data_IF_187401950087
#
_entry.id   IF_187401950087
#
_cell.length_a   1.000
_cell.length_b   1.000
_cell.length_c   1.000
_cell.angle_alpha   90.00
_cell.angle_beta   90.00
_cell.angle_gamma   90.00
#
_symmetry.space_group_name_H-M   'P 1'
#
loop_
_entity.id
_entity.type
_entity.pdbx_description
1 polymer ?
#
# COMPACT_ATOMS: atom_id res chain seq x y z
N UNK A 1 29.11 -37.94 -7.00
CA UNK A 1 28.80 -36.27 -7.13
C UNK A 1 27.08 -36.17 -6.50
N UNK A 2 27.61 -35.14 -5.02
CA UNK A 2 26.00 -35.07 -4.78
C UNK A 2 26.01 -33.65 -4.99
N UNK A 3 24.96 -33.45 -5.63
CA UNK A 3 24.33 -31.69 -5.40
C UNK A 3 22.99 -31.27 -4.71
N UNK A 4 23.53 -31.17 -4.11
CA UNK A 4 22.31 -30.47 -2.69
C UNK A 4 21.41 -29.25 -3.46
N UNK A 5 20.30 -28.95 -3.94
CA UNK A 5 19.89 -28.18 -4.31
C UNK A 5 18.56 -27.94 -2.92
N UNK A 6 18.16 -26.37 -2.65
CA UNK A 6 17.35 -26.14 -1.74
C UNK A 6 16.17 -24.76 -2.72
N UNK A 7 15.35 -25.41 -2.52
CA UNK A 7 13.83 -24.42 -2.47
C UNK A 7 13.55 -23.06 -1.28
N UNK A 8 12.84 -22.77 -1.98
CA UNK A 8 11.65 -21.73 -0.49
C UNK A 8 12.64 -20.74 0.47
N UNK A 9 14.12 -20.56 0.50
CA UNK A 9 14.68 -19.81 1.13
C UNK A 9 14.37 -18.33 1.07
N UNK A 10 13.39 -17.73 2.11
CA UNK A 10 13.42 -16.40 2.36
C UNK A 10 14.09 -14.98 2.65
N UNK A 11 13.93 -14.38 2.36
CA UNK A 11 14.63 -12.87 3.15
C UNK A 11 13.99 -11.73 3.25
N UNK A 12 13.32 -11.02 3.97
CA UNK A 12 12.79 -10.16 4.57
C UNK A 12 13.56 -8.78 4.68
N UNK A 13 13.10 -7.57 3.50
CA UNK A 13 14.11 -6.23 4.01
C UNK A 13 12.94 -5.25 4.70
N UNK A 14 13.07 -4.73 5.60
CA UNK A 14 12.30 -3.98 6.29
C UNK A 14 12.76 -2.42 5.21
N UNK A 15 12.31 -1.16 5.09
CA UNK A 15 12.28 -0.21 4.43
C UNK A 15 12.08 1.18 5.63
N UNK A 16 11.13 1.00 5.89
CA UNK A 16 10.46 2.03 7.32
C UNK A 16 8.90 2.27 7.37
N UNK A 17 8.48 3.53 8.01
CA UNK A 17 7.57 3.42 8.44
C UNK A 17 6.79 4.73 7.10
N UNK A 18 5.74 4.15 6.25
CA UNK A 18 5.15 5.01 5.58
C UNK A 18 3.69 6.04 5.57
N UNK A 19 2.92 6.03 6.25
CA UNK A 19 1.75 6.21 6.48
C UNK A 19 0.91 5.76 7.91
N UNK A 20 0.21 6.84 8.56
CA UNK A 20 -0.39 6.44 9.36
C UNK A 20 -1.84 5.70 8.92
N UNK A 21 -2.78 4.89 9.90
CA UNK A 21 -3.58 4.32 9.06
C UNK A 21 -4.32 3.48 9.73
N UNK A 22 -5.66 3.46 10.34
CA UNK A 22 -6.31 2.09 10.72
C UNK A 22 -6.12 1.01 10.96
N UNK A 23 -6.05 0.28 11.79
CA UNK A 23 -5.83 -1.55 10.49
C UNK A 23 -6.95 -2.02 11.02
N UNK A 24 -8.04 -2.96 9.86
CA UNK A 24 -8.97 -3.62 9.81
C UNK A 24 -9.32 -4.33 10.65
N UNK A 25 -7.50 -5.51 11.19
CA UNK A 25 -7.99 -6.27 11.71
C UNK A 25 -7.29 -6.35 13.58
N UNK A 26 -7.08 -5.40 13.83
CA UNK A 26 -6.36 -4.46 15.42
C UNK A 26 -7.31 -3.73 15.41
N UNK A 27 -7.45 -2.82 14.73
CA UNK A 27 -8.03 -1.75 14.89
C UNK A 27 -7.21 -0.28 16.19
N UNK A 28 -6.05 -0.53 15.69
CA UNK A 28 -5.31 0.32 15.98
C UNK A 28 -4.38 1.15 14.53
N UNK A 29 -4.21 2.67 15.52
CA UNK A 29 -3.76 3.13 14.00
C UNK A 29 -2.47 3.62 14.03
N UNK A 30 -1.82 2.84 13.88
CA UNK A 30 0.12 3.19 13.83
C UNK A 30 0.23 3.39 11.88
N UNK A 31 1.69 3.65 12.30
CA UNK A 31 2.71 3.87 11.07
C UNK A 31 2.94 2.68 10.34
N UNK A 32 2.49 2.19 9.60
CA UNK A 32 2.17 1.08 8.64
C UNK A 32 3.49 1.02 8.14
N UNK A 33 4.21 -0.36 7.78
CA UNK A 33 5.32 -0.52 7.80
C UNK A 33 6.16 -1.20 6.09
N UNK A 34 7.11 -0.99 5.11
CA UNK A 34 7.20 -1.23 3.85
C UNK A 34 8.02 -2.21 4.33
N UNK A 35 7.96 -3.65 3.65
CA UNK A 35 8.76 -4.52 3.47
C UNK A 35 8.59 -5.19 2.02
N UNK A 36 9.86 -5.88 1.87
CA UNK A 36 10.17 -6.78 0.96
C UNK A 36 10.68 -8.08 0.83
N UNK A 37 9.90 -9.20 0.49
CA UNK A 37 9.56 -10.67 1.03
C UNK A 37 10.55 -11.07 -0.77
N UNK A 38 11.97 -11.42 -0.47
CA UNK A 38 12.14 -12.45 -1.48
C UNK A 38 12.54 -14.34 -1.44
N UNK A 39 12.52 -14.61 -2.74
CA UNK A 39 12.36 -16.20 -1.80
C UNK A 39 13.38 -16.37 -3.02
N UNK A 40 14.44 -17.51 -2.34
CA UNK A 40 15.40 -17.57 -3.18
C UNK A 40 15.86 -19.21 -3.22
N UNK A 41 16.34 -19.42 -4.91
CA UNK A 41 17.01 -20.61 -5.28
C UNK A 41 18.19 -21.00 -4.81
N UNK A 42 18.55 -22.37 -4.16
CA UNK A 42 19.52 -21.92 -3.01
C UNK A 42 20.61 -23.54 -3.54
N UNK A 43 21.43 -23.26 -3.75
CA UNK A 43 22.59 -24.28 -4.35
C UNK A 43 23.70 -24.40 -3.39
N UNK A 44 23.79 -25.52 -2.88
CA UNK A 44 24.43 -25.90 -1.75
C UNK A 44 24.51 -25.21 -0.05
N UNK A 45 23.15 -24.68 -0.11
CA UNK A 45 22.45 -23.52 1.05
C UNK A 45 22.66 -22.22 1.35
N UNK A 46 23.49 -22.06 -0.61
CA UNK A 46 23.47 -20.56 -0.70
C UNK A 46 22.74 -19.99 -1.36
N UNK A 47 22.14 -19.14 -1.32
CA UNK A 47 21.13 -18.37 -2.08
C UNK A 47 21.63 -17.83 -3.29
N UNK A 48 21.53 -18.25 -4.50
CA UNK A 48 21.63 -17.77 -5.59
C UNK A 48 21.30 -16.55 -6.57
N UNK A 49 19.74 -17.16 -6.65
CA UNK A 49 18.75 -16.28 -7.84
C UNK A 49 17.48 -16.15 -6.83
N UNK A 50 17.21 -15.08 -6.87
CA UNK A 50 15.97 -14.49 -6.15
C UNK A 50 14.81 -15.01 -7.02
N UNK A 51 13.89 -16.26 -7.07
CA UNK A 51 12.49 -16.44 -7.96
C UNK A 51 11.55 -15.89 -7.32
N UNK A 52 11.01 -15.38 -7.16
CA UNK A 52 9.83 -14.70 -6.76
C UNK A 52 10.72 -13.47 -5.64
N UNK A 53 9.62 -11.73 -6.05
CA UNK A 53 10.07 -11.01 -5.10
C UNK A 53 8.52 -10.16 -4.78
N UNK A 54 8.13 -10.13 -3.80
CA UNK A 54 6.60 -9.45 -3.12
C UNK A 54 7.40 -8.35 -1.60
N UNK A 55 6.54 -7.10 -2.40
CA UNK A 55 6.18 -5.99 -1.73
C UNK A 55 5.07 -5.80 -0.95
N UNK A 56 5.25 -5.86 0.56
CA UNK A 56 4.27 -6.08 1.32
C UNK A 56 3.86 -4.13 2.38
N UNK A 57 2.88 -4.50 2.66
CA UNK A 57 2.54 -3.08 3.87
C UNK A 57 1.74 -4.09 5.25
N UNK A 58 2.65 -3.58 6.12
CA UNK A 58 2.48 -4.67 7.13
C UNK A 58 2.17 -3.51 8.55
N UNK A 59 0.90 -3.66 9.42
CA UNK A 59 0.66 -3.44 10.25
C UNK A 59 1.64 -3.69 11.56
N UNK A 60 2.64 -2.97 12.07
CA UNK A 60 3.24 -3.12 12.86
C UNK A 60 2.94 -4.48 14.72
N UNK A 61 1.46 -3.94 14.57
CA UNK A 61 0.98 -4.51 15.85
C UNK A 61 0.59 -6.45 15.66
N UNK A 62 -0.23 -6.07 14.89
CA UNK A 62 -0.81 -7.80 14.67
C UNK A 62 -0.10 -8.54 12.85
N UNK A 63 0.30 -7.95 12.90
CA UNK A 63 1.51 -8.63 11.61
C UNK A 63 0.59 -8.54 9.99
N UNK A 64 -0.79 -7.96 10.32
CA UNK A 64 -1.85 -7.76 9.02
C UNK A 64 -1.46 -7.06 8.10
N UNK A 65 -1.49 -7.42 6.98
CA UNK A 65 -0.62 -6.80 5.76
C UNK A 65 -1.15 -7.50 4.48
N UNK A 66 -1.06 -6.34 3.23
CA UNK A 66 -1.48 -7.08 1.94
C UNK A 66 0.04 -6.87 1.01
N UNK A 67 -0.13 -7.56 -0.12
CA UNK A 67 0.74 -7.48 -1.06
C UNK A 67 0.54 -6.27 -1.92
N UNK A 68 1.46 -5.77 -2.44
CA UNK A 68 1.53 -4.27 -3.24
C UNK A 68 1.71 -4.38 -4.47
N UNK A 69 1.55 -3.62 -5.24
CA UNK A 69 2.21 -3.31 -6.65
C UNK A 69 3.42 -3.43 -6.62
N UNK A 70 4.72 -3.30 -7.59
CA UNK A 70 5.74 -2.69 -7.78
C UNK A 70 5.51 -1.41 -7.62
N UNK A 71 4.49 -0.87 -8.64
CA UNK A 71 4.39 0.38 -9.06
C UNK A 71 4.27 1.64 -7.36
N UNK A 72 2.95 0.75 -7.11
CA UNK A 72 3.06 1.38 -5.25
C UNK A 72 4.15 1.26 -4.18
N UNK A 73 4.20 0.22 -4.76
CA UNK A 73 6.11 0.04 -3.93
C UNK A 73 6.86 1.12 -4.17
N UNK A 74 7.23 1.34 -5.22
CA UNK A 74 8.71 2.69 -5.42
C UNK A 74 7.42 3.85 -4.44
N UNK A 75 6.56 3.96 -4.90
CA UNK A 75 5.88 5.59 -4.21
C UNK A 75 6.50 5.74 -3.15
N UNK A 76 5.25 4.57 -2.51
CA UNK A 76 5.45 4.23 -0.77
C UNK A 76 7.22 4.09 -0.06
N UNK A 77 8.18 3.68 -1.08
CA UNK A 77 9.13 3.76 -0.69
C UNK A 77 9.93 4.77 -0.54
N UNK A 78 9.62 5.87 -1.39
CA UNK A 78 10.29 7.46 -1.28
C UNK A 78 9.80 8.25 0.00
N UNK A 79 8.28 8.00 0.43
CA UNK A 79 8.32 8.36 1.70
C UNK A 79 8.40 7.66 2.81
N UNK A 80 9.10 6.27 2.61
CA UNK A 80 9.62 5.50 3.72
C UNK A 80 10.83 5.74 3.89
N UNK A 81 11.51 6.24 3.05
CA UNK A 81 12.95 6.77 3.20
C UNK A 81 13.29 8.64 4.09
N UNK A 82 12.02 9.11 3.46
CA UNK A 82 12.46 10.27 3.94
C UNK A 82 11.62 10.35 5.82
N UNK A 83 10.82 9.55 6.13
CA UNK A 83 10.59 9.23 7.46
C UNK A 83 11.23 8.00 8.50
N UNK A 84 12.42 7.55 7.28
CA UNK A 84 13.60 7.31 8.29
C UNK A 84 14.77 8.39 8.19
N UNK A 85 14.47 9.22 7.69
CA UNK A 85 15.59 10.12 7.61
C UNK A 85 15.47 11.50 8.68
N UNK A 86 13.73 11.11 8.80
CA UNK A 86 13.80 12.17 9.87
C UNK A 86 13.98 11.45 11.27
N UNK A 87 13.39 10.08 11.69
CA UNK A 87 13.81 9.31 12.30
C UNK A 87 14.85 8.90 13.09
N UNK A 88 15.96 9.21 12.00
CA UNK A 88 17.29 9.11 12.13
C UNK A 88 18.06 10.32 12.74
N UNK A 89 17.24 11.56 12.76
CA UNK A 89 17.85 12.72 13.01
C UNK A 89 18.67 13.55 12.26
N UNK A 90 18.60 12.60 10.59
CA UNK A 90 19.20 13.05 9.07
C UNK A 90 18.97 14.04 8.79
N UNK A 91 17.56 14.53 9.18
CA UNK A 91 17.05 16.00 8.26
C UNK A 91 16.16 16.41 9.37
N UNK A 92 15.49 18.33 9.25
CA UNK A 92 14.90 18.27 10.09
C UNK A 92 13.56 18.68 9.83
N UNK A 93 12.24 18.48 10.32
CA UNK A 93 11.34 18.47 10.36
C UNK A 93 10.65 19.38 9.11
N UNK A 94 11.06 20.80 8.92
CA UNK A 94 10.78 20.95 7.77
C UNK A 94 11.06 20.59 6.80
N UNK A 95 12.50 20.44 6.35
CA UNK A 95 12.84 19.51 5.35
C UNK A 95 12.56 18.42 5.11
N UNK A 96 11.51 17.34 5.95
CA UNK A 96 10.57 15.99 5.88
C UNK A 96 9.18 16.47 5.33
N UNK A 97 8.77 17.82 5.49
CA UNK A 97 7.66 18.87 5.09
C UNK A 97 7.85 19.08 3.60
N UNK A 98 8.57 19.44 3.61
CA UNK A 98 9.06 19.88 2.15
C UNK A 98 9.08 19.02 1.16
N UNK A 99 9.94 17.35 1.35
CA UNK A 99 10.05 16.34 0.65
C UNK A 99 8.97 15.68 0.16
N UNK A 100 8.49 15.25 1.47
CA UNK A 100 6.94 14.96 0.86
C UNK A 100 5.77 15.55 0.18
N UNK A 101 5.94 16.99 0.28
CA UNK A 101 5.30 17.37 -0.32
C UNK A 101 5.60 17.31 -2.20
N UNK A 102 7.26 17.29 -1.96
CA UNK A 102 7.61 17.26 -3.79
C UNK A 102 6.79 15.78 -3.80
N UNK A 103 6.90 14.63 -3.27
CA UNK A 103 6.91 13.54 -3.58
C UNK A 103 5.45 13.46 -3.85
N UNK A 104 4.40 14.13 -3.35
CA UNK A 104 2.85 14.03 -3.47
C UNK A 104 2.89 14.81 -4.48
N UNK A 105 3.46 16.03 -4.71
CA UNK A 105 2.89 17.09 -6.41
C UNK A 105 3.65 16.01 -7.48
N UNK A 106 4.55 15.38 -7.25
CA UNK A 106 5.60 14.85 -8.39
C UNK A 106 4.24 13.71 -9.05
N UNK A 107 3.60 12.88 -7.62
CA UNK A 107 2.29 11.72 -7.57
C UNK A 107 1.59 12.36 -8.77
N UNK A 108 0.78 13.51 -8.20
CA UNK A 108 -0.56 14.13 -8.63
C UNK A 108 -0.08 14.84 -10.18
N UNK A 109 1.27 15.22 -10.92
CA UNK A 109 1.82 15.37 -11.97
C UNK A 109 1.83 14.00 -12.76
N UNK A 110 2.07 12.90 -12.39
CA UNK A 110 2.11 12.04 -13.08
C UNK A 110 0.91 11.65 -13.18
N UNK A 111 0.08 11.04 -12.29
CA UNK A 111 -1.50 11.12 -12.56
C UNK A 111 -2.45 11.98 -13.87
N UNK A 112 -2.31 13.52 -13.80
CA UNK A 112 -2.52 14.38 -14.48
C UNK A 112 -1.97 13.82 -16.10
N UNK A 113 -0.95 13.69 -15.97
CA UNK A 113 -0.22 13.55 -17.32
C UNK A 113 -0.50 12.11 -17.52
N UNK A 114 -0.80 11.11 -17.11
CA UNK A 114 -1.69 9.61 -17.46
C UNK A 114 -3.38 9.95 -18.41
N UNK A 115 -4.08 11.03 -16.95
CA UNK A 115 -4.89 11.32 -17.72
C UNK A 115 -5.24 11.57 -18.68
N UNK A 116 -4.67 12.66 -19.03
CA UNK A 116 -4.29 13.61 -20.09
C UNK A 116 -4.18 12.72 -21.29
N UNK A 117 -2.93 11.87 -21.38
CA UNK A 117 -2.75 10.78 -22.05
C UNK A 117 -4.19 9.61 -22.50
N UNK A 118 -4.88 9.16 -21.82
CA UNK A 118 -5.91 8.72 -21.79
C UNK A 118 -6.62 9.42 -22.67
N UNK A 119 -6.80 10.64 -22.53
CA UNK A 119 -7.98 11.63 -23.19
C UNK A 119 -7.16 12.05 -24.39
N UNK A 120 -6.35 11.52 -25.09
CA UNK A 120 -5.28 12.13 -26.50
C UNK A 120 -6.46 11.93 -27.48
N UNK A 121 -6.46 12.69 -28.48
CA UNK A 121 -8.05 12.35 -29.51
C UNK A 121 -9.18 12.22 -29.38
N UNK A 122 -9.70 12.44 -27.94
CA UNK A 122 -11.30 12.56 -27.90
C UNK A 122 -11.36 13.98 -27.35
N UNK A 123 -12.43 14.26 -28.24
CA UNK A 123 -13.45 15.62 -28.67
C UNK A 123 -13.67 15.82 -27.32
N UNK A 124 -14.13 17.41 -27.44
CA UNK A 124 -14.91 17.98 -25.90
C UNK A 124 -16.38 17.33 -25.21
N UNK A 125 -17.11 16.59 -26.15
CA UNK A 125 -17.84 16.06 -25.78
C UNK A 125 -17.70 14.73 -25.64
N UNK A 126 -16.91 14.28 -26.13
CA UNK A 126 -16.88 12.46 -25.44
C UNK A 126 -15.79 12.87 -24.05
N UNK A 127 -14.89 13.97 -23.99
CA UNK A 127 -14.04 13.68 -22.05
C UNK A 127 -15.16 14.31 -21.47
N UNK A 128 -16.29 15.11 -22.01
CA UNK A 128 -17.28 15.35 -20.41
C UNK A 128 -18.13 14.23 -20.15
N UNK A 129 -18.36 13.35 -21.69
CA UNK A 129 -18.79 12.42 -21.43
C UNK A 129 -18.66 11.23 -20.25
N UNK A 130 -17.07 11.17 -20.76
CA UNK A 130 -16.36 10.00 -19.77
C UNK A 130 -15.88 10.28 -18.18
N UNK A 131 -16.05 11.98 -18.31
CA UNK A 131 -16.00 12.41 -16.51
C UNK A 131 -17.42 12.53 -15.76
N UNK A 132 -18.30 12.57 -16.75
CA UNK A 132 -19.75 12.46 -15.91
C UNK A 132 -19.82 10.69 -15.89
N UNK A 133 -19.71 10.17 -16.58
CA UNK A 133 -19.89 8.73 -16.43
C UNK A 133 -18.71 7.77 -15.32
N UNK A 134 -17.55 8.60 -14.85
CA UNK A 134 -16.61 8.75 -13.83
C UNK A 134 -17.07 8.96 -12.13
N UNK A 135 -17.69 10.10 -12.43
CA UNK A 135 -18.63 10.64 -11.19
C UNK A 135 -20.00 9.77 -11.01
N UNK A 136 -20.56 9.23 -11.87
CA UNK A 136 -21.71 8.52 -11.30
C UNK A 136 -21.13 7.31 -11.21
N UNK A 137 -19.77 6.57 -11.64
CA UNK A 137 -19.55 5.72 -11.14
C UNK A 137 -18.67 5.87 -9.41
N UNK A 138 -18.36 6.68 -8.81
CA UNK A 138 -17.80 7.48 -8.19
C UNK A 138 -19.09 7.30 -6.71
N UNK A 139 -19.75 8.25 -7.13
CA UNK A 139 -21.33 7.96 -6.73
C UNK A 139 -21.72 6.75 -5.91
N UNK A 140 -22.02 6.40 -7.18
CA UNK A 140 -22.40 4.29 -6.83
C UNK A 140 -21.38 3.70 -6.13
N UNK A 141 -20.18 3.73 -5.74
CA UNK A 141 -19.28 3.03 -5.37
C UNK A 141 -19.61 3.48 -3.75
N UNK A 142 -19.44 5.20 -3.52
CA UNK A 142 -19.90 5.56 -2.01
C UNK A 142 -21.04 5.15 -1.71
N UNK A 143 -22.22 5.48 -2.46
CA UNK A 143 -23.40 4.24 -1.91
C UNK A 143 -22.79 3.20 -1.06
N UNK A 144 -22.71 2.37 -2.57
CA UNK A 144 -21.93 1.14 -1.69
C UNK A 144 -21.27 0.55 -0.69
N UNK A 145 -20.26 1.63 -0.41
CA UNK A 145 -19.27 1.89 1.18
C UNK A 145 -20.14 1.96 2.25
N UNK A 146 -20.87 3.34 2.01
CA UNK A 146 -22.32 3.44 3.20
C UNK A 146 -22.62 2.53 3.31
N UNK A 147 -23.44 1.58 2.43
CA UNK A 147 -24.58 0.63 2.52
C UNK A 147 -23.67 -0.61 3.59
N UNK A 148 -22.51 -0.43 3.20
CA UNK A 148 -21.64 -2.30 3.78
C UNK A 148 -21.07 -1.75 5.28
N UNK A 149 -20.87 -0.25 5.46
CA UNK A 149 -20.52 0.39 7.00
C UNK A 149 -22.51 -0.14 7.56
N UNK A 150 -23.16 -0.25 6.95
CA UNK A 150 -24.08 0.17 8.13
C UNK A 150 -24.85 -1.27 7.82
N UNK A 151 -24.26 -2.60 7.58
CA UNK A 151 -24.35 -3.55 7.97
C UNK A 151 -23.39 -4.18 8.33
N UNK A 152 -22.37 -3.87 8.85
CA UNK A 152 -21.80 -4.27 9.90
C UNK A 152 -21.89 -3.89 11.22
N UNK A 153 -22.18 -2.84 11.68
CA UNK A 153 -22.81 -2.31 12.61
C UNK A 153 -23.97 -2.89 13.05
N UNK A 154 -24.86 -3.35 12.85
CA UNK A 154 -26.13 -4.22 13.11
C UNK A 154 -26.09 -5.81 13.94
N UNK A 155 -24.57 -6.14 13.53
CA UNK A 155 -24.34 -7.45 13.97
C UNK A 155 -23.60 -8.09 15.53
N UNK A 156 -23.31 -6.74 16.10
CA UNK A 156 -22.91 -6.36 17.56
C UNK A 156 -23.52 -6.48 18.71
N UNK A 157 -24.92 -6.60 18.36
CA UNK A 157 -26.19 -6.21 19.90
C UNK A 157 -26.74 -7.43 19.65
N UNK A 158 -26.27 -8.68 19.66
CA UNK A 158 -27.42 -9.86 19.75
C UNK A 158 -26.41 -11.26 20.40
N UNK A 159 -25.60 -10.71 21.77
CA UNK A 159 -25.19 -12.37 22.10
C UNK A 159 -25.20 -11.85 23.67
N UNK A 160 -26.43 -11.36 24.38
CA UNK A 160 -25.72 -11.47 26.03
C UNK A 160 -27.37 -11.59 26.75
N UNK A 161 -27.48 -12.51 26.34
CA UNK A 161 -28.52 -13.38 27.47
C UNK A 161 -28.25 -14.86 27.24
N UNK A 162 -27.37 -15.62 28.11
CA UNK A 162 -27.90 -17.00 28.26
C UNK A 162 -26.27 -17.24 29.39
N UNK A 163 -26.33 -17.24 30.54
CA UNK A 163 -25.94 -17.49 31.71
C UNK A 163 -26.83 -17.80 32.99
N UNK A 164 -27.13 -18.69 32.95
CA UNK A 164 -27.66 -19.05 34.45
C UNK A 164 -26.63 -19.49 35.54
#
# INVERSE_FOLDING_TARGET
MFVIFGWGRQTIKKHGPVFRSRCDRCNNEEMWQLYTRRTWFTLFFIPVIPYSTEHLLICPVCSYGAVITREKFEELKGVADCNMDLMNKKITEDEHKNRIGQLVQQKNDRYNANKNYELSGKTETQINYLRQMEEIRRAKEEEQHENKSDINDNDDDMNDQDTH
#
